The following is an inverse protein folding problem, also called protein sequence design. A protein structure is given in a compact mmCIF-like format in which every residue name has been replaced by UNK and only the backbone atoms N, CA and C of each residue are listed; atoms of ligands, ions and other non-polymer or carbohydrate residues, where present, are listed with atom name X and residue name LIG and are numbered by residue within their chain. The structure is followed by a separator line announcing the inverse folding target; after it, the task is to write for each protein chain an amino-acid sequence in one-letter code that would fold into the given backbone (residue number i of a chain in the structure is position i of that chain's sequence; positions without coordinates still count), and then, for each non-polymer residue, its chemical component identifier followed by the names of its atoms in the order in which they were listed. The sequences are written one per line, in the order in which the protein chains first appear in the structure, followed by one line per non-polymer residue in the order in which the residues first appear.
data_IF_653733850015
#
_entry.id   IF_653733850015
#
_cell.length_a   1.000
_cell.length_b   1.000
_cell.length_c   1.000
_cell.angle_alpha   90.00
_cell.angle_beta   90.00
_cell.angle_gamma   90.00
#
_symmetry.space_group_name_H-M   'P 1'
#
loop_
_entity.id
_entity.type
_entity.pdbx_description
1 polymer ?
#
# COMPACT_ATOMS: atom_id res chain seq x y z
N UNK A 1 9.76 -18.05 7.34
CA UNK A 1 9.30 -16.89 8.05
C UNK A 1 8.45 -17.59 9.64
N UNK A 2 8.96 -17.41 10.57
CA UNK A 2 8.47 -17.34 11.84
C UNK A 2 7.15 -16.37 12.31
N UNK A 3 6.36 -16.51 12.25
CA UNK A 3 4.98 -16.25 12.82
C UNK A 3 4.92 -16.99 14.54
N UNK A 4 5.10 -15.55 15.23
CA UNK A 4 4.56 -16.32 16.70
C UNK A 4 3.16 -16.09 16.49
N UNK A 5 2.46 -16.56 16.75
CA UNK A 5 0.72 -16.65 17.75
C UNK A 5 0.95 -17.35 18.82
N UNK A 6 0.57 -16.02 19.77
CA UNK A 6 0.19 -16.36 21.06
C UNK A 6 1.01 -17.52 21.61
N UNK A 7 1.13 -17.57 22.97
CA UNK A 7 2.49 -18.68 23.92
C UNK A 7 2.07 -20.09 23.63
N UNK A 8 1.16 -20.95 22.71
CA UNK A 8 1.20 -22.18 22.54
C UNK A 8 0.82 -22.79 21.03
N UNK A 9 1.29 -22.45 20.23
CA UNK A 9 1.04 -23.06 18.92
C UNK A 9 2.11 -22.77 18.26
N UNK A 10 3.00 -23.70 18.18
CA UNK A 10 4.09 -23.24 17.25
C UNK A 10 3.60 -24.24 15.42
N UNK A 11 3.19 -23.68 14.59
CA UNK A 11 3.36 -24.70 13.90
C UNK A 11 4.87 -24.65 12.69
N UNK A 12 5.29 -25.41 11.99
CA UNK A 12 6.64 -25.83 11.44
C UNK A 12 5.52 -26.36 9.80
N UNK A 13 5.99 -24.85 9.09
CA UNK A 13 6.12 -25.14 7.75
C UNK A 13 7.40 -25.71 7.18
N UNK A 14 7.26 -26.69 6.21
CA UNK A 14 8.82 -26.92 5.83
C UNK A 14 8.16 -26.11 4.26
N UNK A 15 8.89 -25.40 3.48
CA UNK A 15 8.90 -24.75 2.27
C UNK A 15 9.53 -25.94 1.76
N UNK A 16 9.59 -26.89 1.02
CA UNK A 16 10.07 -27.54 -0.42
C UNK A 16 10.43 -26.61 -1.51
N UNK A 17 11.24 -26.35 -2.57
CA UNK A 17 12.36 -25.46 -3.15
C UNK A 17 11.01 -25.91 -4.24
N UNK A 18 10.17 -25.47 -5.09
CA UNK A 18 9.72 -25.41 -6.18
C UNK A 18 8.03 -24.15 -6.39
N UNK A 19 8.44 -23.45 -7.15
CA UNK A 19 7.43 -22.50 -7.07
C UNK A 19 5.80 -22.85 -7.33
N UNK A 20 5.86 -22.57 -5.94
CA UNK A 20 4.47 -22.85 -5.26
C UNK A 20 3.67 -21.22 -4.60
N UNK A 21 2.68 -20.87 -5.44
CA UNK A 21 1.80 -20.06 -5.13
C UNK A 21 1.36 -20.17 -3.41
N UNK A 22 2.10 -19.49 -2.71
CA UNK A 22 1.68 -19.98 -1.79
C UNK A 22 -0.05 -19.09 -0.87
N UNK A 23 -0.65 -19.67 -0.91
CA UNK A 23 -2.07 -19.63 -0.63
C UNK A 23 -2.11 -19.68 1.03
N UNK A 24 -2.30 -18.81 1.33
CA UNK A 24 -2.42 -18.29 3.00
C UNK A 24 -3.64 -18.46 3.41
N UNK A 25 -4.56 -19.69 3.33
CA UNK A 25 -5.72 -20.09 3.79
C UNK A 25 -5.67 -19.75 5.22
N UNK A 26 -5.71 -19.08 5.90
CA UNK A 26 -5.71 -19.01 7.52
C UNK A 26 -7.25 -18.26 7.69
N UNK A 27 -7.93 -19.10 8.22
CA UNK A 27 -9.12 -18.65 8.88
C UNK A 27 -8.51 -17.59 10.34
N UNK A 28 -8.42 -16.38 10.29
CA UNK A 28 -8.12 -16.01 11.77
C UNK A 28 -9.44 -15.81 12.69
N UNK A 29 -9.70 -16.61 13.48
CA UNK A 29 -10.47 -16.21 15.00
C UNK A 29 -9.71 -15.42 15.51
N UNK A 30 -11.08 -14.43 15.56
CA UNK A 30 -10.90 -12.75 15.96
C UNK A 30 -11.14 -12.99 17.92
N UNK A 31 -10.03 -13.60 18.22
CA UNK A 31 -9.76 -13.67 19.92
C UNK A 31 -10.14 -11.96 20.31
N UNK A 32 -10.95 -12.00 21.02
CA UNK A 32 -11.15 -11.26 22.32
C UNK A 32 -10.05 -11.09 23.30
N UNK A 33 -8.45 -10.97 23.10
CA UNK A 33 -8.26 -10.88 24.36
C UNK A 33 -6.37 -10.07 23.90
N UNK A 34 -6.45 -8.72 24.43
CA UNK A 34 -5.63 -7.85 24.83
C UNK A 34 -4.41 -7.81 23.08
N UNK A 35 -5.56 -7.40 22.51
CA UNK A 35 -4.39 -6.78 20.85
C UNK A 35 -3.20 -5.66 21.41
N UNK A 36 -2.03 -5.95 20.67
CA UNK A 36 -0.95 -5.45 21.20
C UNK A 36 -1.34 -4.00 20.00
N UNK A 37 -1.02 -2.77 20.65
CA UNK A 37 -1.02 -1.50 20.24
C UNK A 37 0.23 -1.51 19.14
N UNK A 38 0.06 -0.82 18.17
CA UNK A 38 1.64 -0.09 17.02
C UNK A 38 1.93 1.11 18.94
N UNK A 39 3.46 1.13 18.87
CA UNK A 39 3.48 1.81 20.09
C UNK A 39 3.62 3.36 19.46
N UNK A 40 2.50 4.49 18.51
CA UNK A 40 2.15 5.37 18.49
C UNK A 40 1.43 5.85 19.59
N UNK A 41 1.92 7.49 19.75
CA UNK A 41 1.36 8.16 20.63
C UNK A 41 0.37 9.36 20.15
N UNK A 42 0.53 9.29 19.28
CA UNK A 42 -0.58 10.17 17.84
C UNK A 42 -1.48 9.31 17.47
N UNK A 43 -2.07 8.24 17.78
CA UNK A 43 -2.89 7.67 17.65
C UNK A 43 -3.76 6.65 18.41
N UNK A 44 -5.10 7.09 18.50
CA UNK A 44 -5.97 6.80 19.41
C UNK A 44 -6.47 5.51 18.72
N UNK A 45 -7.02 4.67 19.95
CA UNK A 45 -8.15 3.37 19.35
C UNK A 45 -8.97 3.89 19.04
N UNK A 46 -9.83 4.87 19.44
CA UNK A 46 -10.82 5.81 18.80
C UNK A 46 -10.81 5.94 16.77
N UNK A 47 -9.37 6.02 16.58
CA UNK A 47 -9.46 6.67 15.57
C UNK A 47 -9.59 5.79 14.45
N UNK A 48 -10.73 6.21 13.28
CA UNK A 48 -11.05 4.91 12.11
C UNK A 48 -9.69 4.31 11.43
N UNK A 49 -8.42 4.91 11.49
CA UNK A 49 -7.46 4.18 11.09
C UNK A 49 -6.41 3.57 11.86
N UNK A 50 -6.91 3.34 13.09
CA UNK A 50 -5.73 3.12 14.36
C UNK A 50 -5.42 1.29 14.32
N UNK A 51 -6.80 0.36 13.64
CA UNK A 51 -6.37 -0.73 13.11
C UNK A 51 -5.67 -1.09 11.93
N UNK A 52 -5.44 0.20 10.90
CA UNK A 52 -4.68 -0.19 9.82
C UNK A 52 -3.61 0.66 10.44
N UNK A 53 -3.72 0.78 10.99
CA UNK A 53 -1.56 1.39 11.83
C UNK A 53 -1.20 0.53 12.45
N UNK A 54 -2.10 -0.89 13.26
CA UNK A 54 -1.71 -1.59 13.76
C UNK A 54 -0.83 -2.72 12.51
N UNK A 55 -1.90 -2.79 12.05
CA UNK A 55 -1.44 -3.45 10.51
C UNK A 55 -0.30 -3.48 10.18
N UNK A 56 -0.28 -2.43 9.48
CA UNK A 56 1.28 -1.78 8.77
C UNK A 56 2.07 -1.85 9.69
N UNK A 57 1.78 -1.51 10.82
CA UNK A 57 3.22 -1.53 11.64
C UNK A 57 3.98 -2.95 12.08
N UNK A 58 2.77 -3.84 12.15
CA UNK A 58 3.07 -4.97 12.53
C UNK A 58 3.65 -5.87 11.25
N UNK A 59 3.28 -5.73 10.03
CA UNK A 59 3.27 -5.96 9.00
C UNK A 59 4.37 -5.66 8.67
N UNK A 60 5.32 -4.90 8.76
CA UNK A 60 6.30 -4.07 8.89
C UNK A 60 6.38 -3.14 7.53
N UNK A 61 5.06 -3.02 6.84
CA UNK A 61 5.33 -2.19 5.61
C UNK A 61 5.73 -0.30 6.19
N UNK A 62 5.04 0.22 7.39
CA UNK A 62 5.62 1.13 7.79
C UNK A 62 6.13 1.58 9.04
N UNK A 63 7.16 2.24 9.43
CA UNK A 63 7.54 2.64 10.61
C UNK A 63 7.31 3.62 10.76
N UNK A 64 7.21 4.07 12.14
CA UNK A 64 7.07 5.65 12.58
C UNK A 64 8.02 6.65 12.26
N UNK A 65 7.67 7.63 12.41
CA UNK A 65 8.22 9.30 11.64
C UNK A 65 9.16 9.55 12.51
N UNK A 66 9.29 9.11 14.26
CA UNK A 66 10.43 9.52 14.73
C UNK A 66 9.71 9.83 15.99
N UNK A 67 10.17 9.76 16.97
CA UNK A 67 9.91 10.64 18.64
C UNK A 67 8.97 9.83 19.00
N UNK A 68 8.14 8.16 18.54
CA UNK A 68 7.11 7.76 19.10
C UNK A 68 6.14 8.30 18.26
N UNK A 69 5.90 8.79 17.15
CA UNK A 69 4.78 9.23 16.34
C UNK A 69 4.85 8.00 15.13
N UNK A 70 3.35 8.05 14.81
CA UNK A 70 3.56 7.63 13.53
C UNK A 70 2.82 8.82 11.97
N UNK A 71 2.68 10.34 12.97
CA UNK A 71 2.00 10.71 11.60
C UNK A 71 0.98 10.55 10.94
N UNK A 72 -0.21 10.28 11.25
CA UNK A 72 -1.26 9.90 10.61
C UNK A 72 -2.04 10.79 9.14
N UNK A 73 -1.67 11.88 9.58
CA UNK A 73 -2.26 13.07 8.43
C UNK A 73 -0.78 13.50 7.93
N UNK A 74 0.37 13.20 8.04
CA UNK A 74 1.06 13.17 6.91
C UNK A 74 1.03 12.81 5.63
N UNK A 75 1.51 13.71 4.62
CA UNK A 75 1.20 12.87 3.30
C UNK A 75 2.61 12.05 2.99
N UNK A 76 1.86 11.24 1.69
CA UNK A 76 3.36 10.37 1.58
C UNK A 76 3.94 10.81 0.18
N UNK A 77 5.21 10.56 0.27
CA UNK A 77 6.05 10.84 -1.11
C UNK A 77 5.72 9.69 -2.05
N UNK A 78 5.73 10.05 -3.04
CA UNK A 78 5.94 8.70 -4.34
C UNK A 78 7.08 7.23 -3.88
N UNK A 79 8.38 7.92 -3.26
CA UNK A 79 9.65 6.92 -3.04
C UNK A 79 8.87 6.02 -1.98
N UNK A 80 8.34 6.78 -1.07
CA UNK A 80 7.56 6.02 0.09
C UNK A 80 6.70 4.76 -0.37
N UNK A 81 5.88 4.94 -1.14
CA UNK A 81 4.81 4.32 -1.60
C UNK A 81 5.43 3.33 -2.14
N UNK A 82 6.30 3.20 -3.10
CA UNK A 82 6.83 2.45 -3.84
C UNK A 82 7.66 1.60 -3.31
N UNK A 83 8.32 1.96 -1.87
CA UNK A 83 9.00 1.16 -0.48
C UNK A 83 8.00 0.28 0.28
N UNK A 84 6.62 0.79 0.41
CA UNK A 84 5.87 0.08 0.71
C UNK A 84 5.67 -1.21 0.21
N UNK A 85 4.96 -0.97 -0.88
CA UNK A 85 4.53 -1.97 -2.25
C UNK A 85 6.08 -3.40 -1.81
N UNK A 86 6.79 -2.86 -1.88
CA UNK A 86 7.94 -3.81 -2.10
C UNK A 86 8.17 -4.67 -0.52
N UNK A 87 8.34 -3.99 0.50
CA UNK A 87 7.72 -4.56 2.10
C UNK A 87 6.58 -5.62 1.93
N UNK A 88 5.70 -4.82 1.11
CA UNK A 88 3.95 -5.97 1.22
C UNK A 88 4.63 -7.06 0.26
N UNK A 89 5.37 -7.08 -0.82
CA UNK A 89 5.79 -8.13 -1.51
C UNK A 89 6.94 -9.07 -0.56
N UNK A 90 7.17 -9.28 0.59
CA UNK A 90 7.77 -9.25 1.53
C UNK A 90 9.37 -9.16 0.83
N UNK A 91 9.78 -8.25 0.58
CA UNK A 91 11.08 -7.56 0.50
C UNK A 91 12.05 -8.67 0.07
N UNK A 92 11.43 -8.94 -1.48
CA UNK A 92 12.06 -10.24 -2.25
C UNK A 92 13.76 -9.84 -2.67
N UNK A 93 14.16 -11.24 -2.03
CA UNK A 93 15.77 -11.04 -2.16
C UNK A 93 16.19 -11.36 -3.12
N UNK A 94 17.13 -10.15 -4.02
CA UNK A 94 17.26 -10.31 -4.89
C UNK A 94 18.32 -9.01 -4.51
N UNK A 95 19.73 -9.21 -5.47
CA UNK A 95 19.78 -7.69 -5.81
C UNK A 95 19.62 -6.60 -6.21
N UNK A 96 19.18 -5.69 -5.80
CA UNK A 96 18.43 -4.85 -6.11
C UNK A 96 19.58 -4.07 -6.55
N UNK A 97 19.68 -4.21 -7.81
CA UNK A 97 20.79 -2.94 -8.55
C UNK A 97 20.53 -1.91 -8.49
N UNK A 98 21.09 -0.60 -7.55
CA UNK A 98 21.07 0.65 -7.49
C UNK A 98 21.68 1.48 -8.40
N UNK A 99 22.37 0.32 -9.31
CA UNK A 99 23.41 1.14 -10.36
C UNK A 99 23.22 1.75 -11.61
N UNK A 100 21.79 1.15 -11.98
CA UNK A 100 21.07 1.30 -13.09
C UNK A 100 20.03 2.69 -12.42
N UNK A 101 20.08 3.75 -12.69
CA UNK A 101 19.13 4.78 -12.61
C UNK A 101 18.10 4.31 -14.01
N UNK A 102 16.80 3.80 -13.22
CA UNK A 102 15.99 3.61 -14.53
C UNK A 102 15.39 4.87 -15.05
N UNK A 103 15.36 6.13 -14.03
CA UNK A 103 14.82 7.61 -14.15
C UNK A 103 15.99 8.33 -13.62
N UNK A 104 15.76 9.43 -15.22
CA UNK A 104 17.09 10.75 -14.59
C UNK A 104 16.97 11.34 -13.21
N UNK A 105 15.85 11.31 -12.43
CA UNK A 105 15.49 11.99 -11.18
C UNK A 105 15.72 11.01 -10.22
N UNK A 106 16.07 9.97 -10.09
CA UNK A 106 16.48 9.24 -9.24
C UNK A 106 18.00 8.52 -9.15
N UNK A 107 18.66 9.72 -8.42
CA UNK A 107 20.17 9.24 -8.19
C UNK A 107 20.76 7.93 -7.94
N UNK A 108 21.46 7.40 -8.26
CA UNK A 108 22.20 6.19 -7.16
C UNK A 108 22.86 6.29 -6.05
N UNK A 109 22.38 5.83 -5.09
CA UNK A 109 22.74 6.09 -3.72
C UNK A 109 21.57 6.71 -2.81
N UNK A 110 20.87 7.25 -3.29
CA UNK A 110 19.36 7.38 -2.71
C UNK A 110 19.05 6.15 -2.38
N UNK A 111 18.50 6.37 -0.56
CA UNK A 111 17.63 4.99 -0.12
C UNK A 111 16.61 4.40 -0.93
N UNK A 112 16.05 5.74 -1.60
CA UNK A 112 14.49 5.64 -2.43
C UNK A 112 15.21 4.28 -3.89
N UNK A 113 16.34 4.24 -4.21
CA UNK A 113 16.90 4.33 -5.48
C UNK A 113 16.39 2.65 -5.78
N UNK A 114 16.93 1.89 -4.96
CA UNK A 114 16.74 0.14 -5.05
C UNK A 114 15.22 -0.23 -5.05
N UNK A 115 14.16 0.65 -4.36
CA UNK A 115 12.67 0.08 -4.65
C UNK A 115 11.89 0.94 -6.00
N UNK A 116 12.51 1.89 -6.26
CA UNK A 116 11.86 2.86 -7.47
C UNK A 116 12.50 1.85 -8.62
N UNK A 117 14.00 1.38 -8.99
CA UNK A 117 13.79 0.09 -10.04
C UNK A 117 13.44 -0.98 -9.91
N UNK A 118 12.98 -1.23 -8.83
CA UNK A 118 11.97 -3.04 -8.25
C UNK A 118 10.69 -2.33 -8.90
N UNK A 119 10.08 -1.29 -8.86
CA UNK A 119 9.00 -1.17 -9.22
C UNK A 119 8.55 -0.95 -10.41
N UNK A 120 9.83 -0.01 -10.95
CA UNK A 120 9.64 -0.24 -12.66
C UNK A 120 9.75 -0.97 -13.05
N UNK A 121 10.84 -2.21 -12.97
CA UNK A 121 10.69 -3.75 -13.31
C UNK A 121 9.99 -4.50 -12.92
N UNK A 122 9.09 -4.44 -12.61
CA UNK A 122 8.16 -5.03 -12.15
C UNK A 122 6.78 -4.51 -12.10
N UNK A 123 6.43 -3.23 -13.39
CA UNK A 123 5.36 -2.74 -14.33
C UNK A 123 4.58 -2.22 -13.15
N UNK A 124 5.27 -1.87 -11.72
CA UNK A 124 4.25 -1.67 -10.32
C UNK A 124 4.20 0.15 -10.82
N UNK A 125 5.35 0.85 -11.45
CA UNK A 125 4.99 2.00 -11.65
C UNK A 125 5.48 2.33 -13.11
N UNK A 126 4.95 3.31 -13.90
CA UNK A 126 6.06 3.68 -15.35
C UNK A 126 6.61 5.16 -15.34
N UNK A 127 6.62 5.86 -13.80
CA UNK A 127 7.26 7.08 -13.70
C UNK A 127 6.04 8.57 -13.74
N UNK A 128 6.43 9.34 -14.06
CA UNK A 128 5.59 10.47 -13.90
C UNK A 128 5.70 11.25 -15.09
N UNK A 129 6.28 10.58 -16.15
CA UNK A 129 6.85 11.48 -17.66
C UNK A 129 7.93 10.22 -18.10
N UNK A 130 8.40 11.11 -19.16
CA UNK A 130 8.92 10.02 -20.00
C UNK A 130 10.35 9.56 -19.46
N UNK A 131 11.31 10.05 -18.72
CA UNK A 131 12.17 9.83 -17.84
C UNK A 131 12.05 9.74 -16.69
N UNK A 132 11.35 10.21 -15.80
CA UNK A 132 11.04 11.54 -14.17
C UNK A 132 9.96 10.37 -13.50
N UNK A 133 10.56 9.80 -12.63
CA UNK A 133 9.57 9.48 -11.67
C UNK A 133 8.79 10.09 -10.21
N UNK A 134 9.78 11.25 -9.85
CA UNK A 134 9.32 12.23 -9.03
C UNK A 134 9.25 12.10 -7.55
N UNK A 135 10.37 11.21 -6.84
CA UNK A 135 10.12 10.66 -5.97
C UNK A 135 9.83 11.51 -4.26
N UNK A 136 9.88 12.23 -4.22
CA UNK A 136 10.27 13.72 -3.58
C UNK A 136 8.46 14.09 -3.67
N UNK A 137 7.89 13.99 -4.88
CA UNK A 137 6.70 14.29 -4.74
C UNK A 137 5.47 13.43 -4.25
N UNK A 138 4.64 14.77 -3.07
CA UNK A 138 3.29 14.05 -2.43
C UNK A 138 2.24 13.11 -3.56
N UNK A 139 2.30 11.86 -3.21
CA UNK A 139 1.60 10.73 -4.27
C UNK A 139 -0.11 11.48 -3.69
N UNK A 140 -0.72 11.71 -5.07
CA UNK A 140 -2.37 11.51 -4.25
C UNK A 140 -2.92 10.45 -4.43
N UNK A 141 -4.43 10.53 -4.30
CA UNK A 141 -4.99 9.51 -4.23
C UNK A 141 -5.41 8.66 -4.84
N UNK A 142 -5.67 9.27 -6.18
CA UNK A 142 -6.07 8.40 -7.03
C UNK A 142 -4.54 8.00 -7.56
N UNK A 143 -3.13 8.83 -7.59
CA UNK A 143 -2.23 7.60 -7.76
C UNK A 143 -1.87 6.66 -7.01
N UNK A 144 -2.10 6.54 -5.38
CA UNK A 144 -1.87 6.14 -4.46
C UNK A 144 -2.61 4.27 -5.14
N UNK A 145 -4.01 4.56 -5.70
CA UNK A 145 -4.83 3.46 -6.33
C UNK A 145 -4.14 3.04 -7.20
N UNK A 146 -3.94 4.09 -8.28
CA UNK A 146 -3.11 3.27 -9.47
C UNK A 146 -2.16 2.49 -9.45
N UNK A 147 -1.25 2.92 -8.10
CA UNK A 147 0.58 2.23 -7.83
C UNK A 147 -0.50 0.74 -7.44
N UNK A 148 -1.31 0.96 -6.65
CA UNK A 148 -1.43 -0.31 -5.92
C UNK A 148 -2.76 -1.46 -6.58
N UNK A 149 -3.09 -1.14 -7.88
CA UNK A 149 -3.97 -1.66 -8.95
C UNK A 149 -2.52 -1.61 -9.66
N UNK A 150 -1.78 -1.62 -10.27
CA UNK A 150 -0.24 -2.09 -10.66
C UNK A 150 0.48 -2.91 -10.20
N UNK A 151 0.39 -3.18 -8.70
CA UNK A 151 0.66 -3.68 -8.04
C UNK A 151 0.08 -4.77 -7.87
N UNK A 152 -1.15 -5.41 -7.92
CA UNK A 152 -2.08 -6.58 -7.73
C UNK A 152 -2.23 -7.09 -8.94
N UNK A 153 -1.88 -6.15 -9.98
CA UNK A 153 -2.48 -6.99 -11.57
C UNK A 153 -1.20 -7.33 -12.07
N UNK A 154 0.00 -6.33 -11.89
CA UNK A 154 1.12 -6.39 -13.33
C UNK A 154 2.62 -7.50 -12.01
N UNK A 155 2.39 -7.08 -10.92
CA UNK A 155 3.18 -7.81 -9.83
C UNK A 155 2.47 -9.30 -9.45
N UNK A 156 1.68 -9.03 -8.41
CA UNK A 156 0.86 -10.04 -7.91
C UNK A 156 0.32 -10.97 -8.69
N UNK A 157 0.00 -10.47 -10.10
CA UNK A 157 -0.83 -11.40 -11.09
C UNK A 157 -2.55 -11.58 -10.50
N UNK A 158 -3.15 -10.72 -10.03
CA UNK A 158 -4.10 -10.68 -9.77
C UNK A 158 -5.61 -10.26 -10.97
N UNK A 159 -6.89 -11.03 -10.40
CA UNK A 159 -7.76 -10.62 -11.50
C UNK A 159 -8.60 -9.74 -10.24
N UNK A 160 -8.60 -8.30 -10.54
CA UNK A 160 -8.86 -6.92 -10.16
C UNK A 160 -10.29 -6.47 -11.00
N UNK A 161 -11.44 -7.61 -10.61
CA UNK A 161 -12.48 -7.35 -11.36
C UNK A 161 -13.92 -6.04 -10.73
N UNK A 162 -13.80 -6.05 -9.84
CA UNK A 162 -14.55 -5.05 -8.95
C UNK A 162 -14.26 -3.52 -9.47
N UNK A 163 -15.65 -3.14 -10.04
CA UNK A 163 -16.12 -1.72 -10.49
C UNK A 163 -16.93 -1.21 -9.77
N UNK A 164 -16.74 -0.10 -8.96
CA UNK A 164 -18.52 0.72 -8.83
C UNK A 164 -18.28 1.72 -10.21
N UNK A 165 -19.67 2.16 -10.24
CA UNK A 165 -20.57 3.51 -10.81
C UNK A 165 -19.87 4.82 -9.83
N UNK A 166 -19.19 5.38 -10.63
CA UNK A 166 -18.16 6.59 -10.09
C UNK A 166 -19.61 7.96 -10.16
N UNK A 167 -20.49 7.79 -11.14
CA UNK A 167 -21.30 9.24 -11.44
C UNK A 167 -22.46 9.24 -9.77
N UNK A 168 -22.23 9.16 -8.83
CA UNK A 168 -22.55 9.52 -7.88
C UNK A 168 -21.77 10.66 -6.78
N UNK A 169 -20.47 10.52 -7.30
CA UNK A 169 -19.55 11.49 -7.29
C UNK A 169 -19.44 12.83 -7.94
N UNK A 170 -19.59 14.11 -6.90
CA UNK A 170 -19.25 15.38 -7.72
C UNK A 170 -18.06 15.46 -8.47
N UNK A 171 -17.25 15.12 -7.84
CA UNK A 171 -15.89 14.77 -8.68
C UNK A 171 -15.44 13.89 -9.41
N UNK A 172 -16.19 13.17 -10.18
CA UNK A 172 -15.87 11.89 -10.87
C UNK A 172 -15.46 12.62 -12.03
N UNK A 173 -15.82 13.87 -12.74
CA UNK A 173 -15.23 14.15 -13.97
C UNK A 173 -13.68 14.07 -13.91
N UNK A 174 -12.87 14.40 -12.45
CA UNK A 174 -11.74 14.54 -12.36
C UNK A 174 -10.68 13.31 -12.82
N UNK A 175 -11.21 12.17 -12.72
CA UNK A 175 -10.60 10.99 -13.18
C UNK A 175 -10.95 10.54 -14.38
N UNK A 176 -11.46 10.89 -15.20
CA UNK A 176 -12.20 10.58 -16.35
C UNK A 176 -10.73 10.90 -18.04
N UNK A 177 -10.26 11.48 -17.20
CA UNK A 177 -8.74 11.85 -18.21
C UNK A 177 -7.47 10.59 -17.62
N UNK A 178 -7.63 9.63 -16.85
CA UNK A 178 -6.31 9.00 -16.50
C UNK A 178 -6.83 8.33 -14.63
N UNK A 179 -6.70 7.14 -14.66
CA UNK A 179 -6.78 6.62 -13.48
C UNK A 179 -8.24 6.04 -12.97
N UNK A 180 -8.90 6.57 -13.84
CA UNK A 180 -10.55 5.77 -13.91
C UNK A 180 -10.63 4.60 -13.65
N UNK A 181 -10.39 3.47 -14.30
CA UNK A 181 -10.27 2.10 -14.07
C UNK A 181 -9.81 1.87 -12.67
N UNK A 182 -8.76 2.34 -11.95
CA UNK A 182 -8.21 2.12 -10.88
C UNK A 182 -9.26 2.35 -9.55
N UNK A 183 -9.48 3.85 -10.16
CA UNK A 183 -10.48 4.52 -8.67
C UNK A 183 -11.75 3.79 -8.94
N UNK A 184 -12.79 3.30 -10.04
CA UNK A 184 -13.43 2.40 -10.14
C UNK A 184 -13.49 0.95 -9.40
N UNK A 185 -12.22 0.84 -9.48
CA UNK A 185 -11.75 -0.32 -8.99
C UNK A 185 -11.72 -0.39 -7.69
N UNK A 186 -10.75 0.59 -7.16
CA UNK A 186 -10.55 0.97 -5.26
C UNK A 186 -11.86 0.90 -4.38
N UNK A 187 -13.07 1.87 -5.28
CA UNK A 187 -14.20 2.40 -4.71
C UNK A 187 -15.10 0.70 -4.72
N UNK A 188 -15.30 -0.07 -5.69
CA UNK A 188 -15.75 -1.21 -5.86
C UNK A 188 -15.16 -2.22 -5.05
N UNK A 189 -13.99 -2.09 -4.66
CA UNK A 189 -13.37 -2.97 -3.34
C UNK A 189 -13.00 -2.49 -2.21
N UNK A 190 -13.53 -1.52 -1.95
CA UNK A 190 -13.81 -0.75 -0.52
C UNK A 190 -12.89 -0.41 -0.16
N UNK A 191 -11.78 0.20 -0.94
CA UNK A 191 -9.96 0.57 -0.67
C UNK A 191 -10.33 2.02 -0.83
N UNK A 192 -11.29 2.80 -1.71
CA UNK A 192 -11.20 4.30 -1.52
C UNK A 192 -12.69 4.35 -1.35
N UNK A 193 -12.88 5.57 -0.17
CA UNK A 193 -13.92 6.22 0.53
C UNK A 193 -13.96 7.54 0.02
N UNK A 194 -15.34 7.83 0.13
CA UNK A 194 -15.36 9.73 0.03
C UNK A 194 -14.26 9.98 0.87
N UNK A 195 -13.95 11.98 0.45
CA UNK A 195 -12.83 12.61 1.47
C UNK A 195 -14.20 13.08 2.76
N UNK A 196 -15.10 13.24 1.97
CA UNK A 196 -16.17 14.21 2.76
C UNK A 196 -17.51 13.22 2.04
N UNK A 197 -17.50 12.49 3.29
CA UNK A 197 -19.41 11.73 3.23
C UNK A 197 -20.47 12.71 2.40
N UNK A 198 -20.80 14.10 3.10
CA UNK A 198 -22.14 14.56 2.96
C UNK A 198 -22.06 15.28 1.17
N UNK A 199 -20.40 15.46 1.17
CA UNK A 199 -20.15 15.69 -0.85
C UNK A 199 -20.11 14.58 -1.39
N UNK A 200 -20.01 13.76 -1.12
CA UNK A 200 -19.42 12.74 -2.10
C UNK A 200 -18.26 12.48 -2.90
N UNK A 201 -17.27 13.43 -2.09
CA UNK A 201 -15.80 13.73 -3.10
C UNK A 201 -15.07 12.13 -2.98
N UNK A 202 -14.33 12.02 -4.25
CA UNK A 202 -13.36 11.28 -4.30
C UNK A 202 -12.15 11.73 -3.94
N UNK A 203 -12.37 13.20 -3.96
CA UNK A 203 -11.01 14.23 -3.72
C UNK A 203 -9.40 13.35 -4.97
N UNK A 204 -9.53 13.18 -6.02
CA UNK A 204 -8.52 12.39 -6.48
C UNK A 204 -7.13 12.79 -7.06
N UNK A 205 -7.38 14.22 -6.86
CA UNK A 205 -5.98 15.12 -6.80
C UNK A 205 -5.57 15.42 -5.58
N UNK A 206 -6.24 15.08 -4.28
CA UNK A 206 -5.47 15.65 -3.08
C UNK A 206 -4.65 14.73 -2.54
N UNK A 207 -3.32 14.78 -1.73
CA UNK A 207 -2.53 14.38 -1.62
C UNK A 207 -2.87 12.70 -0.47
N UNK A 208 -2.45 11.65 -0.58
CA UNK A 208 -2.75 10.74 0.02
C UNK A 208 -1.93 10.77 1.29
N UNK A 209 -2.65 10.64 2.56
CA UNK A 209 -2.20 10.86 3.47
C UNK A 209 -1.60 8.86 4.33
N UNK A 210 -0.94 9.20 5.19
CA UNK A 210 0.00 8.10 6.03
C UNK A 210 -1.34 6.89 6.14
N UNK A 211 -2.56 7.42 6.49
CA UNK A 211 -3.53 7.01 7.79
C UNK A 211 -4.26 6.53 6.51
N UNK A 212 -4.33 7.13 5.39
CA UNK A 212 -5.72 6.76 4.63
C UNK A 212 -4.96 5.38 3.44
N UNK A 213 -3.14 5.69 3.03
CA UNK A 213 -2.53 4.71 2.72
C UNK A 213 -2.57 3.47 3.11
N UNK A 214 -2.19 3.57 4.83
CA UNK A 214 -2.54 2.14 5.70
C UNK A 214 -3.74 1.17 5.86
N UNK A 215 -5.46 2.07 5.78
CA UNK A 215 -6.44 1.77 5.40
C UNK A 215 -5.90 1.35 3.99
N UNK A 216 -5.86 1.67 2.55
CA UNK A 216 -6.34 0.79 1.88
C UNK A 216 -5.46 -0.17 1.78
N UNK A 217 -4.13 -0.51 2.43
CA UNK A 217 -3.37 -1.38 2.40
C UNK A 217 -3.94 -2.52 2.98
N UNK A 218 -4.25 -2.35 4.37
CA UNK A 218 -5.11 -3.14 5.51
C UNK A 218 -6.37 -4.17 4.76
N UNK A 219 -6.82 -3.10 4.34
CA UNK A 219 -8.58 -3.64 3.07
C UNK A 219 -7.91 -4.22 2.09
N UNK A 220 -7.23 -3.71 1.16
CA UNK A 220 -6.37 -4.55 -0.04
C UNK A 220 -5.71 -6.64 0.58
N UNK A 221 -5.35 -6.08 1.32
CA UNK A 221 -4.79 -7.53 2.06
C UNK A 221 -5.81 -8.64 2.55
N UNK A 222 -6.48 -7.98 3.15
CA UNK A 222 -7.80 -8.54 3.64
C UNK A 222 -8.76 -8.95 2.33
N UNK A 223 -8.65 -8.82 1.60
CA UNK A 223 -9.59 -9.25 0.28
C UNK A 223 -8.71 -10.02 -0.44
N UNK A 224 -7.33 -10.11 -0.51
CA UNK A 224 -6.73 -10.39 -2.11
C UNK A 224 -5.77 -11.14 -1.33
N UNK A 225 -5.02 -11.32 -0.26
CA UNK A 225 -4.09 -11.87 0.30
C UNK A 225 -4.88 -12.96 0.96
#
# INVERSE_FOLDING_TARGET
HRYLVGEDTSAVFTVDSGLAKVGVQGSFEKTESGEKAAPFTDVSRSDWYSSAVDYVYFEQLFSGTGDGLFSPMASMDRAMIVTVFYNMAGAPQGEMDASTAVFSDVPAGQWYAPYVSWAADQGVTAGTGEDTFSPEQAVTRREAVALLYSFGTNYLGLELTERADLTPYEDAAAVASWGGEAVAWAVGAGLLSSSDADLMLLSPDESATRAQVAVMLQNFAEKYL
#
